data_IF_133768147513
#
_entry.id   IF_133768147513
#
_cell.length_a   1.000
_cell.length_b   1.000
_cell.length_c   1.000
_cell.angle_alpha   90.00
_cell.angle_beta   90.00
_cell.angle_gamma   90.00
#
_symmetry.space_group_name_H-M   'P 1'
#
loop_
_entity.id
_entity.type
_entity.pdbx_description
1 polymer ?
#
# COMPACT_ATOMS: atom_id res chain seq x y z
N UNK A 1 -5.00 -6.84 -6.84
CA UNK A 1 -3.69 -7.27 -6.29
C UNK A 1 -4.03 -8.17 -5.12
N UNK A 2 -3.86 -7.62 -3.59
CA UNK A 2 -4.03 -8.49 -2.55
C UNK A 2 -5.22 -9.59 -2.21
N UNK A 3 -6.34 -9.24 -2.98
CA UNK A 3 -7.58 -9.71 -2.58
C UNK A 3 -7.70 -10.96 -3.49
N UNK A 4 -6.97 -10.49 -4.86
CA UNK A 4 -7.15 -11.62 -6.21
C UNK A 4 -6.06 -12.66 -5.77
N UNK A 5 -4.68 -12.30 -4.93
CA UNK A 5 -3.73 -12.69 -4.78
C UNK A 5 -2.96 -12.57 -3.11
N UNK A 6 -3.54 -13.43 -2.09
CA UNK A 6 -3.95 -13.36 -0.56
C UNK A 6 -2.56 -13.96 -0.49
N UNK A 7 -2.13 -15.17 -1.10
CA UNK A 7 -0.66 -15.39 -0.36
C UNK A 7 0.58 -14.82 -1.00
N UNK A 8 0.43 -14.23 -2.24
CA UNK A 8 1.75 -13.20 -2.64
C UNK A 8 2.33 -11.90 -1.65
N UNK A 9 2.92 -12.40 -1.22
CA UNK A 9 3.98 -11.54 0.05
C UNK A 9 4.08 -9.79 -1.16
N UNK A 10 4.71 -9.78 -2.32
CA UNK A 10 5.08 -9.16 -3.24
C UNK A 10 3.99 -8.00 -3.34
N UNK A 11 2.57 -8.57 -2.92
CA UNK A 11 1.41 -7.41 -3.29
C UNK A 11 1.55 -6.30 -1.50
N UNK A 12 1.93 -7.37 -0.69
CA UNK A 12 1.58 -6.83 0.53
C UNK A 12 2.83 -5.90 0.78
N UNK A 13 3.58 -5.79 0.46
CA UNK A 13 4.51 -4.42 0.40
C UNK A 13 5.27 -3.83 -1.14
N UNK A 14 4.94 -2.67 -0.65
CA UNK A 14 4.82 -1.44 -1.17
C UNK A 14 6.37 -0.32 -0.93
N UNK A 15 7.26 -0.45 -2.05
CA UNK A 15 8.60 0.37 -2.01
C UNK A 15 8.07 1.61 -2.31
N UNK A 16 8.32 2.88 -1.36
CA UNK A 16 7.78 4.49 -1.83
C UNK A 16 8.69 4.57 -2.65
N UNK A 17 10.06 4.07 -3.04
CA UNK A 17 10.82 4.65 -3.77
C UNK A 17 10.71 4.62 -5.23
N UNK A 18 9.91 3.47 -5.31
CA UNK A 18 9.37 3.03 -6.60
C UNK A 18 8.58 4.00 -7.84
N UNK A 19 9.37 4.63 -8.75
CA UNK A 19 9.08 5.87 -9.41
C UNK A 19 7.24 5.90 -9.88
N UNK A 20 6.45 4.56 -9.91
CA UNK A 20 4.83 5.11 -9.88
C UNK A 20 4.27 5.21 -8.72
N UNK A 21 4.73 4.20 -7.86
CA UNK A 21 4.30 4.56 -6.35
C UNK A 21 4.46 5.93 -5.77
N UNK A 22 5.88 6.44 -5.86
CA UNK A 22 6.12 7.95 -5.75
C UNK A 22 5.18 8.65 -6.11
N UNK A 23 5.25 8.81 -7.34
CA UNK A 23 4.60 9.22 -8.48
C UNK A 23 3.33 9.76 -8.08
N UNK A 24 2.76 8.50 -7.63
CA UNK A 24 1.01 8.47 -7.37
C UNK A 24 0.29 8.61 -6.49
N UNK A 25 1.44 7.48 -5.41
CA UNK A 25 1.16 7.07 -4.25
C UNK A 25 1.60 8.27 -2.97
N UNK A 26 2.94 8.04 -2.56
CA UNK A 26 3.60 8.64 -2.02
C UNK A 26 3.47 10.06 -1.39
N UNK A 27 3.49 10.68 -2.92
CA UNK A 27 3.59 12.10 -2.77
C UNK A 27 1.74 12.64 -2.84
N UNK A 28 1.11 11.73 -2.22
CA UNK A 28 -0.10 12.36 -1.85
C UNK A 28 -0.64 11.60 -0.36
N UNK A 29 -0.76 12.88 0.72
CA UNK A 29 -0.84 12.00 1.71
C UNK A 29 -2.49 11.24 2.15
N UNK A 30 -3.47 11.75 1.51
CA UNK A 30 -4.52 11.01 1.47
C UNK A 30 -4.60 9.59 0.80
N UNK A 31 -3.83 9.65 -0.21
CA UNK A 31 -3.54 8.10 -0.45
C UNK A 31 -2.70 7.10 0.75
N UNK A 32 -2.00 7.99 0.86
CA UNK A 32 -1.25 7.18 2.26
C UNK A 32 -2.02 7.18 3.58
N UNK A 33 -3.07 8.04 4.15
CA UNK A 33 -3.84 7.78 4.99
C UNK A 33 -4.86 6.88 4.72
N UNK A 34 -5.35 6.26 3.40
CA UNK A 34 -5.98 5.30 2.85
C UNK A 34 -5.26 3.82 2.91
N UNK A 35 -4.18 3.67 2.64
CA UNK A 35 -3.58 2.60 3.07
C UNK A 35 -3.09 2.49 4.22
N UNK A 36 -2.70 3.35 5.45
CA UNK A 36 -2.69 3.41 6.72
C UNK A 36 -4.27 2.66 7.61
N UNK A 37 -5.27 3.31 6.75
CA UNK A 37 -6.64 3.06 7.30
C UNK A 37 -6.95 1.29 6.79
N UNK A 38 -6.33 0.94 6.01
CA UNK A 38 -6.91 -0.39 6.03
C UNK A 38 -5.59 -1.57 5.84
N UNK A 39 -4.39 -1.14 6.86
CA UNK A 39 -4.08 -1.69 7.56
C UNK A 39 -2.44 -1.68 7.02
N UNK A 40 -2.16 -1.36 6.34
CA UNK A 40 -0.17 -1.24 5.98
C UNK A 40 -0.09 -0.10 6.66
N UNK A 41 1.36 -0.28 7.24
CA UNK A 41 2.40 0.59 8.10
C UNK A 41 3.85 1.29 7.40
N UNK A 42 4.28 2.32 7.95
CA UNK A 42 5.70 2.31 7.24
C UNK A 42 7.28 1.85 8.25
N UNK A 43 7.40 1.03 7.49
CA UNK A 43 8.72 0.26 7.48
C UNK A 43 9.96 0.74 6.99
N UNK A 44 11.07 1.05 7.74
CA UNK A 44 12.24 1.47 7.57
C UNK A 44 12.97 0.57 7.47
N UNK A 45 13.63 0.38 6.51
CA UNK A 45 14.70 -1.02 6.10
C UNK A 45 15.93 -0.17 6.05
N UNK A 46 16.87 -1.13 5.41
CA UNK A 46 18.38 -0.70 4.46
C UNK A 46 18.23 -1.79 3.17
N UNK A 47 18.79 -1.59 2.32
CA UNK A 47 18.65 -2.02 1.04
C UNK A 47 20.40 -2.39 0.93
N UNK A 48 20.37 -3.26 0.09
CA UNK A 48 21.45 -4.02 0.02
C UNK A 48 22.96 -3.59 0.40
N UNK A 49 22.87 -2.38 0.06
CA UNK A 49 23.92 -0.92 -0.06
C UNK A 49 23.87 -0.57 0.91
N UNK A 50 23.20 -0.58 2.07
CA UNK A 50 23.13 0.21 3.43
C UNK A 50 22.10 1.28 3.48
N UNK A 51 21.63 1.53 1.87
CA UNK A 51 20.82 2.49 1.85
C UNK A 51 19.22 2.67 3.10
N UNK A 52 19.05 3.78 3.21
CA UNK A 52 17.62 3.55 3.94
C UNK A 52 16.90 3.73 3.00
N UNK A 53 15.27 2.74 2.97
CA UNK A 53 14.68 2.61 2.06
C UNK A 53 13.20 2.48 2.85
N UNK A 54 12.51 3.03 2.63
CA UNK A 54 11.13 2.92 3.06
C UNK A 54 9.73 2.51 2.71
N UNK A 55 9.22 1.52 3.24
CA UNK A 55 8.30 0.55 3.08
C UNK A 55 6.71 1.05 3.52
N UNK A 56 5.72 0.53 2.75
CA UNK A 56 4.38 0.37 3.00
C UNK A 56 4.25 -1.26 2.86
N UNK A 57 3.71 -1.54 4.39
CA UNK A 57 3.54 -3.02 4.46
C UNK A 57 2.32 -3.52 5.37
N UNK A 58 1.87 -4.02 4.72
CA UNK A 58 0.20 -4.90 4.96
C UNK A 58 0.55 -5.74 5.78
N UNK A 59 -0.05 -5.24 7.40
CA UNK A 59 0.30 -5.99 8.70
C UNK A 59 -1.53 -6.50 9.04
N UNK A 60 -2.00 -5.82 9.02
CA UNK A 60 -3.69 -6.41 9.14
C UNK A 60 -4.05 -6.79 8.07
N UNK A 61 -4.21 -7.67 7.51
CA UNK A 61 -4.81 -8.51 6.04
C UNK A 61 -6.40 -9.45 6.18
N UNK A 62 -6.68 -8.29 6.41
CA UNK A 62 -8.36 -8.05 6.83
C UNK A 62 -9.35 -8.20 5.02
N UNK A 63 -9.97 -9.18 4.51
CA UNK A 63 -10.37 -8.91 3.24
C UNK A 63 -11.22 -8.06 3.21
N UNK A 64 -12.39 -7.99 4.30
CA UNK A 64 -13.48 -7.19 4.52
C UNK A 64 -13.12 -5.69 4.24
N UNK A 65 -12.11 -5.78 5.16
CA UNK A 65 -11.64 -4.32 5.33
C UNK A 65 -10.93 -3.67 3.94
N UNK A 66 -10.37 -4.49 3.33
CA UNK A 66 -9.10 -4.71 2.15
C UNK A 66 -10.31 -4.15 0.58
N UNK A 67 -11.42 -5.25 0.91
CA UNK A 67 -12.42 -5.16 0.16
C UNK A 67 -13.64 -3.63 0.25
N UNK A 68 -13.85 -3.03 1.02
CA UNK A 68 -14.53 -1.96 1.75
C UNK A 68 -13.61 -1.29 1.16
N UNK A 69 -12.48 -0.69 0.96
CA UNK A 69 -11.54 0.32 0.54
C UNK A 69 -11.87 0.50 -0.88
N UNK A 70 -11.37 -0.92 -1.18
CA UNK A 70 -11.29 -1.02 -3.04
C UNK A 70 -12.92 -0.67 -3.67
N UNK A 71 -13.78 -1.06 -2.61
CA UNK A 71 -15.05 -0.74 -3.31
C UNK A 71 -15.53 0.99 -3.24
N UNK A 72 -15.21 1.62 -2.37
CA UNK A 72 -15.29 2.45 -2.13
C UNK A 72 -14.67 3.41 -2.80
N UNK A 73 -13.30 3.43 -3.39
CA UNK A 73 -12.86 3.65 -4.59
C UNK A 73 -13.23 4.28 -5.96
N UNK A 74 -13.49 2.91 -5.81
CA UNK A 74 -14.39 2.29 -6.97
C UNK A 74 -15.00 3.05 -7.68
N UNK A 75 -16.56 3.79 -6.82
CA UNK A 75 -17.81 4.32 -6.51
C UNK A 75 -17.00 5.53 -6.81
N UNK A 76 -16.16 6.16 -6.26
CA UNK A 76 -15.88 7.88 -6.53
C UNK A 76 -15.28 8.16 -8.02
N UNK A 77 -14.21 6.89 -8.72
CA UNK A 77 -14.06 7.14 -9.86
C UNK A 77 -15.26 6.96 -11.36
N UNK A 78 -16.64 6.13 -10.87
CA UNK A 78 -17.58 6.12 -11.34
C UNK A 78 -18.36 7.53 -11.45
N UNK A 79 -17.83 8.81 -11.13
CA UNK A 79 -18.62 9.74 -10.92
C UNK A 79 -17.90 10.62 -11.96
#
# INVERSE_FOLDING_TARGET
>A
NVIEHPDNMKFKRLRKANPAIRKNIANHQAAIEILLMIGFIEEATFDQIGRPETYLVLKRNDPGLLWLAKSSLETEVAL
#
